data_IF_113957596292
#
_entry.id   IF_113957596292
#
_cell.length_a   1.000
_cell.length_b   1.000
_cell.length_c   1.000
_cell.angle_alpha   90.00
_cell.angle_beta   90.00
_cell.angle_gamma   90.00
#
_symmetry.space_group_name_H-M   'P 1'
#
loop_
_entity.id
_entity.type
_entity.pdbx_description
1 polymer ?
#
# COMPACT_ATOMS: atom_id res chain seq x y z
N UNK A 1 -9.27 -8.80 -3.61
CA UNK A 1 -9.08 -7.48 -4.40
C UNK A 1 -7.81 -7.29 -3.39
N UNK A 2 -6.73 -6.69 -4.07
CA UNK A 2 -5.81 -5.95 -3.23
C UNK A 2 -5.87 -4.36 -2.88
N UNK A 3 -6.88 -4.08 -1.80
CA UNK A 3 -7.16 -2.62 -2.10
C UNK A 3 -6.08 -2.01 -1.21
N UNK A 4 -4.97 -2.30 -0.35
CA UNK A 4 -4.20 -1.37 -0.62
C UNK A 4 -2.88 -1.13 -1.82
N UNK A 5 -3.39 -2.02 -2.85
CA UNK A 5 -2.78 -1.58 -3.98
C UNK A 5 -3.14 -0.24 -4.86
N UNK A 6 -4.61 -0.08 -4.61
CA UNK A 6 -5.22 1.47 -5.11
C UNK A 6 -4.81 2.81 -4.63
N UNK A 7 -4.26 3.65 -5.11
CA UNK A 7 -3.90 4.86 -5.07
C UNK A 7 -4.16 5.93 -5.73
N UNK A 8 -4.49 6.76 -4.75
CA UNK A 8 -5.18 8.44 -5.28
C UNK A 8 -4.39 9.03 -6.74
N UNK A 9 -5.19 9.59 -7.81
CA UNK A 9 -5.00 9.42 -8.82
C UNK A 9 -3.44 10.80 -8.66
N UNK A 10 -3.40 11.47 -7.44
CA UNK A 10 -2.14 12.32 -7.36
C UNK A 10 -0.80 11.69 -6.67
N UNK A 11 -1.41 10.16 -6.57
CA UNK A 11 0.16 9.66 -6.00
C UNK A 11 -0.23 9.28 -4.14
N UNK A 12 -1.39 9.77 -3.49
CA UNK A 12 -1.19 9.75 -2.37
C UNK A 12 -1.77 8.55 -1.64
N UNK A 13 -1.55 7.81 -0.88
CA UNK A 13 -2.20 7.16 0.43
C UNK A 13 -3.46 7.42 0.67
N UNK A 14 -4.59 7.14 0.01
CA UNK A 14 -5.97 7.35 0.75
C UNK A 14 -6.82 5.96 0.83
N UNK A 15 -8.05 6.36 1.71
CA UNK A 15 -8.46 5.18 2.00
C UNK A 15 -8.52 4.18 2.18
N UNK A 16 -8.39 3.31 3.63
CA UNK A 16 -7.60 1.96 4.28
C UNK A 16 -8.51 1.50 5.40
N UNK A 17 -9.38 0.80 5.36
CA UNK A 17 -10.04 0.11 6.72
C UNK A 17 -9.24 -0.47 7.70
N UNK A 18 -7.84 -0.74 7.38
CA UNK A 18 -7.08 -0.92 8.35
C UNK A 18 -6.01 0.18 8.87
N UNK A 19 -6.52 0.93 8.50
CA UNK A 19 -5.38 2.48 8.29
C UNK A 19 -4.05 2.83 7.67
N UNK A 20 -4.08 3.89 7.41
CA UNK A 20 -2.72 3.96 6.26
C UNK A 20 -1.54 3.65 6.80
N UNK A 21 -0.97 3.62 7.78
CA UNK A 21 0.15 2.52 8.16
C UNK A 21 0.57 1.07 8.05
N UNK A 22 -1.05 0.61 8.06
CA UNK A 22 -0.85 -0.65 7.43
C UNK A 22 -0.71 -0.88 5.89
N UNK A 23 -1.01 0.19 5.27
CA UNK A 23 -1.25 0.06 4.04
C UNK A 23 0.48 0.16 3.26
N UNK A 24 0.65 1.28 4.24
CA UNK A 24 2.43 1.86 3.71
C UNK A 24 3.05 0.30 4.02
N UNK A 25 3.20 -0.41 5.13
CA UNK A 25 3.55 -1.10 5.25
C UNK A 25 3.64 -2.32 4.51
N UNK A 26 2.12 -2.60 3.69
CA UNK A 26 2.26 -3.77 2.83
C UNK A 26 3.12 -3.17 1.73
N UNK A 27 2.63 -2.34 1.08
CA UNK A 27 2.75 -1.73 -0.22
C UNK A 27 4.73 -1.95 0.14
N UNK A 28 5.44 -1.69 1.18
CA UNK A 28 6.59 -1.67 1.40
C UNK A 28 7.22 -3.30 1.39
N UNK A 29 6.61 -4.19 1.86
CA UNK A 29 6.56 -5.65 2.23
C UNK A 29 6.58 -6.42 0.65
N UNK A 30 5.72 -6.07 -0.18
CA UNK A 30 5.56 -6.68 -1.40
C UNK A 30 6.63 -5.79 -2.07
N UNK A 31 7.30 -5.09 -2.12
CA UNK A 31 8.37 -4.25 -2.94
C UNK A 31 9.61 -5.40 -2.64
N UNK A 32 9.93 -5.57 -1.27
CA UNK A 32 11.08 -6.49 -0.75
C UNK A 32 11.12 -7.12 -1.32
N UNK A 33 10.02 -8.26 -1.81
CA UNK A 33 9.78 -9.77 -2.56
C UNK A 33 10.90 -9.60 -3.67
N UNK A 34 11.32 -8.35 -4.34
CA UNK A 34 11.90 -8.12 -5.75
C UNK A 34 13.70 -8.45 -5.49
N UNK A 35 13.98 -8.05 -4.37
CA UNK A 35 15.34 -7.18 -3.96
C UNK A 35 16.20 -8.38 -3.10
N UNK A 36 15.61 -9.57 -2.80
CA UNK A 36 16.14 -10.56 -2.02
C UNK A 36 16.60 -12.02 -2.69
#
# INVERSE_FOLDING_TARGET
IPCHRVIGADGSLTGYGGGLWRKQWLLKHERKAIYD
#
